data_IF_085799533849
#
_entry.id   IF_085799533849
#
_cell.length_a   1.000
_cell.length_b   1.000
_cell.length_c   1.000
_cell.angle_alpha   90.00
_cell.angle_beta   90.00
_cell.angle_gamma   90.00
#
_symmetry.space_group_name_H-M   'P 1'
#
loop_
_entity.id
_entity.type
_entity.pdbx_description
1 polymer ?
#
# COMPACT_ATOMS: atom_id res chain seq x y z
N UNK A 1 15.58 48.49 11.82
CA UNK A 1 14.47 48.42 11.85
C UNK A 1 14.40 47.49 12.67
N UNK A 2 14.20 47.49 14.09
CA UNK A 2 13.98 46.86 15.33
C UNK A 2 12.53 46.33 15.34
N UNK A 3 11.87 45.48 15.34
CA UNK A 3 10.54 44.94 16.22
C UNK A 3 10.25 44.17 17.17
N UNK A 4 8.98 44.75 17.89
CA UNK A 4 9.33 44.26 19.71
C UNK A 4 8.86 43.21 19.94
N UNK A 5 9.90 42.62 21.35
CA UNK A 5 9.38 41.55 21.26
C UNK A 5 8.34 41.94 22.40
N UNK A 6 7.18 41.17 23.00
CA UNK A 6 6.24 40.69 23.42
C UNK A 6 6.22 39.86 24.95
N UNK A 7 6.52 40.31 25.99
CA UNK A 7 6.54 39.15 27.29
C UNK A 7 5.17 39.69 27.89
N UNK A 8 4.44 39.08 28.49
CA UNK A 8 3.21 38.79 29.82
C UNK A 8 3.22 37.60 30.21
N UNK A 9 3.61 37.52 31.87
CA UNK A 9 3.85 36.99 32.76
C UNK A 9 2.53 36.00 33.11
N UNK A 10 2.42 34.68 33.72
CA UNK A 10 1.92 33.83 34.46
C UNK A 10 0.63 34.58 35.37
N UNK A 11 -0.60 33.66 35.42
CA UNK A 11 -1.49 33.14 36.56
C UNK A 11 -1.79 31.69 36.72
N UNK A 12 -1.66 31.54 37.56
CA UNK A 12 -2.53 29.81 38.01
C UNK A 12 -4.01 30.04 38.55
N UNK A 13 -4.28 29.48 38.17
CA UNK A 13 -6.12 29.32 38.97
C UNK A 13 -6.50 28.05 38.77
N UNK A 14 -6.28 27.47 40.17
CA UNK A 14 -7.50 26.04 40.77
C UNK A 14 -8.69 26.41 40.80
N UNK A 15 -9.35 25.81 40.51
CA UNK A 15 -10.96 25.79 41.14
C UNK A 15 -11.53 24.57 40.95
N UNK A 16 -11.49 23.42 41.65
CA UNK A 16 -12.80 22.58 42.39
C UNK A 16 -14.00 22.94 42.30
N UNK A 17 -14.76 22.06 41.61
CA UNK A 17 -16.20 21.89 42.47
C UNK A 17 -16.99 20.54 42.48
N UNK A 18 -17.05 20.24 43.20
CA UNK A 18 -17.76 18.60 43.42
C UNK A 18 -19.29 19.45 43.85
N UNK A 19 -20.24 18.91 43.47
CA UNK A 19 -21.58 19.21 44.15
C UNK A 19 -22.45 17.75 44.43
N UNK A 20 -22.00 18.14 45.80
CA UNK A 20 -23.11 17.11 46.36
C UNK A 20 -24.53 17.71 46.96
N UNK A 21 -25.16 16.31 46.04
CA UNK A 21 -26.63 16.58 46.85
C UNK A 21 -26.88 15.44 47.61
N UNK A 22 -27.57 16.54 48.72
CA UNK A 22 -28.48 15.97 50.40
C UNK A 22 -29.85 16.26 49.51
N UNK A 23 -30.67 14.88 49.72
CA UNK A 23 -31.76 14.81 49.56
C UNK A 23 -32.38 14.66 51.47
N UNK A 24 -33.29 16.02 51.03
CA UNK A 24 -34.14 15.91 52.56
C UNK A 24 -35.39 15.48 52.48
N UNK A 25 -36.08 14.54 53.02
CA UNK A 25 -37.37 14.22 53.10
C UNK A 25 -38.67 14.68 53.48
N UNK A 26 -39.61 15.55 53.08
CA UNK A 26 -40.71 15.95 53.69
C UNK A 26 -42.01 15.34 53.45
N UNK A 27 -43.07 14.47 54.08
CA UNK A 27 -43.96 14.21 53.61
C UNK A 27 -45.40 14.84 52.75
N UNK A 28 -45.98 15.24 51.69
CA UNK A 28 -46.94 15.57 51.48
C UNK A 28 -48.17 14.68 50.86
N UNK A 29 -49.04 14.43 51.87
CA UNK A 29 -50.16 13.89 51.52
C UNK A 29 -51.13 14.20 50.15
N UNK A 30 -51.14 13.63 49.72
CA UNK A 30 -51.94 14.50 47.63
C UNK A 30 -52.14 12.81 46.99
N UNK A 31 -53.53 12.44 46.61
CA UNK A 31 -53.40 11.51 45.86
C UNK A 31 -53.34 12.19 44.04
N UNK A 32 -52.55 11.20 43.90
CA UNK A 32 -52.57 11.85 42.27
C UNK A 32 -53.02 10.24 41.44
N UNK A 33 -53.79 10.33 40.68
CA UNK A 33 -54.26 9.19 39.89
C UNK A 33 -53.41 8.48 38.77
N UNK A 34 -52.61 7.41 39.00
CA UNK A 34 -51.92 6.31 38.10
C UNK A 34 -51.86 6.82 36.91
N UNK A 35 -50.67 7.20 36.37
CA UNK A 35 -50.49 7.06 34.98
C UNK A 35 -50.29 5.77 34.42
N UNK A 36 -50.55 5.14 33.21
CA UNK A 36 -50.21 4.15 32.91
C UNK A 36 -48.67 3.88 32.80
N UNK A 37 -48.47 2.35 33.58
CA UNK A 37 -46.85 2.37 32.87
C UNK A 37 -46.07 2.74 31.76
N UNK A 38 -45.07 3.30 31.82
CA UNK A 38 -44.28 3.55 30.60
C UNK A 38 -44.26 2.28 29.83
N UNK A 39 -44.63 2.90 28.10
CA UNK A 39 -43.97 2.33 26.61
C UNK A 39 -42.38 2.51 27.04
N UNK A 40 -41.59 1.48 27.26
CA UNK A 40 -39.76 1.50 26.85
C UNK A 40 -39.78 2.33 25.86
N UNK A 41 -39.45 3.77 25.88
CA UNK A 41 -38.67 4.56 24.70
C UNK A 41 -37.60 3.97 24.18
N UNK A 42 -38.07 2.98 23.75
CA UNK A 42 -36.69 2.24 22.77
C UNK A 42 -36.23 3.39 21.99
N UNK A 43 -35.20 4.02 22.06
CA UNK A 43 -34.20 4.50 21.41
C UNK A 43 -33.25 3.53 20.92
N UNK A 44 -34.20 3.35 19.43
CA UNK A 44 -33.54 2.55 18.36
C UNK A 44 -32.23 3.17 18.06
N UNK A 45 -31.00 3.16 18.24
CA UNK A 45 -29.55 3.97 17.61
C UNK A 45 -30.25 3.54 16.42
N UNK A 46 -30.44 4.67 16.02
CA UNK A 46 -30.49 4.05 14.25
C UNK A 46 -29.11 3.37 14.13
N UNK A 47 -29.50 2.75 12.93
CA UNK A 47 -28.48 1.46 12.64
C UNK A 47 -27.08 2.25 11.61
N UNK A 48 -26.13 2.00 12.07
CA UNK A 48 -24.83 3.13 11.59
C UNK A 48 -25.41 3.76 10.21
N UNK A 49 -25.35 4.92 9.87
CA UNK A 49 -25.53 4.97 8.81
C UNK A 49 -24.56 4.82 7.27
N UNK A 50 -24.42 4.16 6.33
CA UNK A 50 -23.61 3.93 5.66
C UNK A 50 -22.61 5.42 4.74
N UNK A 51 -21.76 5.51 5.10
CA UNK A 51 -21.26 7.03 4.67
C UNK A 51 -21.26 6.36 3.17
N UNK A 52 -21.64 7.78 1.97
CA UNK A 52 -21.81 7.44 0.86
C UNK A 52 -20.80 8.47 0.27
N UNK A 53 -20.35 8.04 -0.96
CA UNK A 53 -19.80 9.68 -1.63
C UNK A 53 -19.19 8.96 -2.99
N UNK A 54 -19.12 10.27 -3.79
CA UNK A 54 -18.65 10.03 -4.93
C UNK A 54 -17.29 10.08 -5.61
N UNK A 55 -16.57 8.99 -6.23
CA UNK A 55 -14.95 9.48 -6.35
C UNK A 55 -14.78 10.32 -7.46
N UNK A 56 -13.99 11.14 -6.96
CA UNK A 56 -13.68 12.47 -8.24
C UNK A 56 -12.94 11.75 -9.31
N UNK A 57 -13.59 11.15 -10.50
CA UNK A 57 -13.26 11.04 -12.21
C UNK A 57 -13.00 11.99 -12.93
N UNK A 58 -13.00 13.65 -12.72
CA UNK A 58 -12.94 14.94 -13.09
C UNK A 58 -11.62 14.78 -13.38
N UNK A 59 -10.80 15.03 -12.29
CA UNK A 59 -9.40 15.40 -12.25
C UNK A 59 -8.68 14.02 -12.51
N UNK A 60 -8.08 14.47 -13.89
CA UNK A 60 -6.93 13.12 -14.33
C UNK A 60 -5.22 14.08 -14.36
N UNK A 61 -4.51 13.29 -13.39
CA UNK A 61 -2.75 14.22 -13.09
C UNK A 61 -2.26 13.51 -13.52
N UNK A 62 -1.14 13.44 -12.97
CA UNK A 62 0.18 12.87 -12.94
C UNK A 62 0.44 11.66 -12.25
N UNK A 63 -0.51 11.25 -11.47
CA UNK A 63 -0.56 9.72 -10.95
C UNK A 63 -1.24 8.96 -11.65
N UNK A 64 -2.14 9.22 -11.95
CA UNK A 64 -3.04 8.41 -12.92
C UNK A 64 -1.94 7.44 -14.63
N UNK A 65 -2.29 6.53 -14.95
CA UNK A 65 -1.51 6.12 -16.09
C UNK A 65 -2.63 5.58 -16.82
N UNK A 66 -2.40 5.97 -18.31
CA UNK A 66 -2.99 5.57 -19.26
C UNK A 66 -4.69 5.85 -19.38
N UNK A 67 -4.96 6.74 -18.42
CA UNK A 67 -6.25 7.13 -18.52
C UNK A 67 -6.94 9.23 -18.98
N UNK A 68 -7.70 9.39 -19.66
CA UNK A 68 -7.92 10.17 -19.96
C UNK A 68 -9.31 10.72 -19.63
N UNK A 69 -9.72 11.88 -19.13
CA UNK A 69 -11.37 13.10 -19.09
C UNK A 69 -11.67 12.96 -20.44
N UNK A 70 -12.59 12.62 -20.75
CA UNK A 70 -13.58 12.53 -21.68
C UNK A 70 -14.65 13.59 -21.26
N UNK A 71 -15.72 14.20 -22.35
CA UNK A 71 -16.96 14.78 -21.98
C UNK A 71 -17.99 13.42 -21.92
N UNK A 72 -17.73 12.26 -22.47
CA UNK A 72 -18.59 11.54 -21.64
C UNK A 72 -18.37 10.90 -20.84
N UNK A 73 -17.37 10.99 -19.98
CA UNK A 73 -16.94 9.90 -18.44
C UNK A 73 -15.08 9.97 -19.20
N UNK A 74 -14.82 8.98 -17.97
CA UNK A 74 -13.30 8.53 -17.87
C UNK A 74 -13.30 7.37 -19.06
N UNK A 75 -11.90 7.29 -19.68
CA UNK A 75 -11.70 6.18 -20.78
C UNK A 75 -9.90 5.95 -20.51
N UNK A 76 -9.24 5.00 -21.25
CA UNK A 76 -8.39 4.69 -21.33
C UNK A 76 -7.91 5.35 -22.74
N UNK A 77 -6.46 6.05 -21.99
CA UNK A 77 -6.25 7.65 -23.22
C UNK A 77 -5.77 6.90 -24.28
N UNK A 78 -4.83 5.77 -24.40
CA UNK A 78 -4.65 4.67 -25.36
C UNK A 78 -5.19 3.28 -25.27
N UNK A 79 -5.97 3.04 -26.37
CA UNK A 79 -6.33 1.33 -26.46
C UNK A 79 -5.15 0.48 -27.08
N UNK A 80 -4.37 0.99 -27.71
CA UNK A 80 -3.13 -0.01 -28.21
C UNK A 80 -2.07 0.28 -27.04
N UNK A 81 -1.35 -0.95 -26.67
CA UNK A 81 -0.41 -1.19 -26.21
C UNK A 81 0.51 -0.17 -26.99
N UNK A 82 1.03 1.06 -27.19
CA UNK A 82 1.80 1.92 -27.92
C UNK A 82 2.97 2.04 -27.22
N UNK A 83 4.49 1.28 -27.50
CA UNK A 83 5.38 0.82 -27.03
C UNK A 83 6.75 0.55 -27.83
N UNK A 84 7.15 1.93 -28.46
CA UNK A 84 8.57 1.41 -29.46
C UNK A 84 9.68 1.05 -28.26
N UNK A 85 9.79 -0.45 -28.06
CA UNK A 85 10.39 -0.68 -27.19
C UNK A 85 10.05 -1.74 -26.30
N UNK A 86 10.74 -2.71 -25.32
CA UNK A 86 9.65 -4.02 -25.33
C UNK A 86 9.37 -4.21 -23.96
N UNK A 87 7.86 -3.60 -24.05
CA UNK A 87 6.85 -4.40 -23.42
C UNK A 87 7.41 -5.61 -23.14
N UNK A 88 7.66 -6.30 -21.76
CA UNK A 88 7.24 -7.59 -21.60
C UNK A 88 6.68 -8.38 -22.36
N UNK A 89 7.07 -8.91 -23.92
CA UNK A 89 6.27 -8.88 -24.93
C UNK A 89 5.30 -9.47 -24.95
N UNK A 90 3.92 -8.60 -25.02
CA UNK A 90 2.74 -9.09 -25.11
C UNK A 90 2.23 -8.77 -23.98
N UNK A 91 1.45 -8.06 -23.47
CA UNK A 91 0.37 -7.77 -22.45
C UNK A 91 -0.70 -7.35 -23.32
N UNK A 92 -1.36 -8.85 -23.61
CA UNK A 92 -2.99 -9.02 -24.33
C UNK A 92 -3.94 -7.37 -24.30
N UNK A 93 -3.65 -7.22 -22.84
CA UNK A 93 -4.99 -5.70 -22.87
C UNK A 93 -4.08 -4.66 -22.26
N UNK A 94 -4.69 -3.49 -22.95
CA UNK A 94 -3.95 -2.35 -23.03
C UNK A 94 -5.07 -2.19 -21.33
N UNK A 95 -3.95 -1.15 -20.33
CA UNK A 95 -5.22 -0.94 -19.09
C UNK A 95 -4.94 0.58 -18.92
N UNK A 96 -5.20 0.99 -18.12
CA UNK A 96 -4.93 2.10 -17.60
C UNK A 96 -5.90 2.42 -16.06
N UNK A 97 -5.21 3.51 -14.82
CA UNK A 97 -5.62 3.04 -13.60
C UNK A 97 -5.88 4.88 -13.34
N UNK A 98 -7.02 5.44 -12.91
CA UNK A 98 -7.18 6.47 -12.12
C UNK A 98 -7.40 6.37 -10.46
N UNK A 99 -6.48 7.12 -9.82
CA UNK A 99 -6.08 7.25 -8.55
C UNK A 99 -7.03 8.41 -7.73
N UNK A 100 -7.86 8.10 -6.96
CA UNK A 100 -8.21 9.14 -6.17
C UNK A 100 -7.63 9.98 -4.75
N UNK A 101 -7.56 10.68 -4.51
CA UNK A 101 -7.13 11.53 -3.41
C UNK A 101 -7.54 10.48 -2.09
N UNK A 102 -7.02 10.45 -1.18
CA UNK A 102 -7.23 9.46 0.56
C UNK A 102 -8.86 10.54 0.90
N UNK A 103 -9.68 9.41 0.85
CA UNK A 103 -10.78 10.17 2.14
C UNK A 103 -10.73 9.60 3.12
N UNK A 104 -10.43 10.73 4.57
CA UNK A 104 -10.92 10.25 5.92
C UNK A 104 -12.52 9.94 5.90
N UNK A 105 -12.65 9.27 6.66
CA UNK A 105 -14.21 8.82 6.43
C UNK A 105 -14.41 9.15 8.43
N UNK A 106 -15.86 9.96 8.15
CA UNK A 106 -16.84 10.08 9.34
C UNK A 106 -16.60 8.96 10.60
N UNK A 107 -16.56 7.63 10.43
CA UNK A 107 -16.70 6.56 11.00
C UNK A 107 -15.81 5.33 10.44
N UNK A 108 -15.51 4.59 11.24
CA UNK A 108 -14.48 3.80 10.89
C UNK A 108 -15.57 2.26 10.13
N UNK A 109 -15.04 2.45 8.97
CA UNK A 109 -14.99 1.06 8.05
C UNK A 109 -14.38 -0.03 7.90
N UNK A 110 -15.10 -1.52 7.62
CA UNK A 110 -14.51 -2.62 7.00
C UNK A 110 -14.66 -2.99 6.05
N UNK A 111 -15.83 -2.19 5.44
CA UNK A 111 -15.41 -2.47 3.79
C UNK A 111 -16.28 -1.15 2.88
N UNK A 112 -15.41 -1.38 2.02
CA UNK A 112 -16.04 -0.35 1.17
C UNK A 112 -16.86 -0.64 -0.66
N UNK A 113 -17.85 -0.57 -0.61
CA UNK A 113 -18.46 -1.14 -1.93
C UNK A 113 -18.78 -0.22 -2.57
N UNK A 114 -18.76 -0.24 -4.01
CA UNK A 114 -18.71 0.16 -5.18
C UNK A 114 -19.96 0.10 -6.20
N UNK A 115 -20.38 1.49 -6.24
CA UNK A 115 -21.81 1.30 -7.85
C UNK A 115 -20.78 2.02 -9.12
N UNK A 116 -20.71 0.88 -9.71
CA UNK A 116 -20.08 1.95 -11.39
C UNK A 116 -21.09 2.08 -12.15
N UNK A 117 -20.77 3.12 -12.55
CA UNK A 117 -22.24 3.61 -13.89
C UNK A 117 -21.16 3.72 -15.39
N UNK A 118 -20.79 2.82 -15.39
CA UNK A 118 -20.13 2.85 -16.60
C UNK A 118 -20.68 2.05 -18.49
N UNK A 119 -20.43 2.32 -19.47
CA UNK A 119 -20.45 1.63 -20.49
C UNK A 119 -19.52 0.85 -20.82
N UNK A 120 -19.38 -0.64 -20.87
CA UNK A 120 -18.78 -1.35 -21.11
C UNK A 120 -18.46 -2.30 -22.25
N UNK A 121 -17.55 -1.80 -23.48
CA UNK A 121 -17.42 -2.73 -24.58
C UNK A 121 -17.64 -4.00 -24.07
N UNK A 122 -17.70 -5.03 -24.93
CA UNK A 122 -17.18 -6.80 -24.93
C UNK A 122 -15.70 -6.99 -24.62
N UNK A 123 -15.19 -7.76 -23.77
CA UNK A 123 -14.04 -7.59 -23.88
C UNK A 123 -13.22 -7.09 -22.84
N UNK A 124 -13.88 -5.29 -22.57
CA UNK A 124 -13.15 -4.78 -21.85
C UNK A 124 -13.52 -5.00 -20.08
N UNK A 125 -12.64 -4.24 -19.57
CA UNK A 125 -13.35 -4.07 -17.88
C UNK A 125 -13.61 -3.05 -17.30
N UNK A 126 -14.05 -2.36 -16.08
CA UNK A 126 -13.89 -1.50 -15.44
C UNK A 126 -13.80 -2.24 -13.80
N UNK A 127 -12.99 -1.83 -13.06
CA UNK A 127 -13.20 -2.34 -11.79
C UNK A 127 -12.55 -0.99 -10.58
N UNK A 128 -13.76 -0.98 -9.42
CA UNK A 128 -13.34 -0.25 -8.71
C UNK A 128 -12.49 -1.04 -7.53
N UNK A 129 -11.00 -0.11 -7.06
CA UNK A 129 -10.52 -0.51 -6.28
C UNK A 129 -10.25 0.01 -5.22
N UNK A 130 -10.09 -0.57 -3.55
CA UNK A 130 -9.59 0.30 -2.54
C UNK A 130 -8.89 -0.39 -1.45
N UNK A 131 -8.35 0.24 -1.13
CA UNK A 131 -7.32 0.63 0.16
C UNK A 131 -7.68 1.03 1.60
N UNK A 132 -7.27 0.83 2.69
CA UNK A 132 -7.34 1.38 3.72
C UNK A 132 -6.48 1.67 4.77
N UNK A 133 -6.27 2.72 5.06
CA UNK A 133 -4.80 3.44 5.49
C UNK A 133 -5.04 2.82 7.50
N UNK A 134 -3.86 1.87 7.96
CA UNK A 134 -3.65 1.61 8.71
C UNK A 134 -2.22 2.29 9.78
N UNK A 135 -2.13 2.54 10.96
CA UNK A 135 -0.46 2.00 11.49
C UNK A 135 0.15 1.61 10.76
N UNK A 136 0.14 0.39 10.58
CA UNK A 136 1.63 -0.18 9.59
C UNK A 136 1.51 0.59 7.91
N UNK A 137 0.43 1.28 7.89
CA UNK A 137 0.28 2.17 6.47
C UNK A 137 -0.77 1.64 5.53
N UNK A 138 -0.83 1.54 4.17
CA UNK A 138 -1.57 0.95 3.41
C UNK A 138 -1.78 -0.74 3.36
N UNK A 139 -2.96 -0.70 3.50
CA UNK A 139 -3.38 -2.09 2.74
C UNK A 139 -3.29 -2.27 1.67
N UNK A 140 -3.03 -3.83 1.02
CA UNK A 140 -3.33 -3.59 -0.37
C UNK A 140 -4.18 -3.54 -1.17
N UNK A 141 -4.20 -3.22 -2.50
CA UNK A 141 -5.28 -2.61 -2.98
C UNK A 141 -6.41 -4.04 -3.34
N UNK A 142 -7.67 -4.21 -3.43
CA UNK A 142 -8.84 -5.02 -3.31
C UNK A 142 -9.75 -4.57 -4.04
N UNK A 143 -10.73 -5.53 -4.40
CA UNK A 143 -12.03 -4.93 -5.19
C UNK A 143 -12.54 -4.39 -4.20
N UNK A 144 -13.51 -3.41 -4.85
CA UNK A 144 -14.33 -2.87 -3.78
C UNK A 144 -15.61 -3.92 -3.55
N UNK A 145 -15.87 -3.66 -2.36
CA UNK A 145 -16.52 -5.14 -1.54
C UNK A 145 -15.67 -6.26 -0.14
N UNK A 146 -14.94 -5.96 -0.75
CA UNK A 146 -13.80 -6.75 -0.19
C UNK A 146 -13.74 -6.01 1.30
N UNK A 147 -13.73 -7.06 2.56
CA UNK A 147 -13.33 -6.62 3.72
C UNK A 147 -12.08 -6.59 4.50
N UNK A 148 -11.98 -5.55 4.92
CA UNK A 148 -10.84 -5.76 5.46
C UNK A 148 -10.65 -6.23 7.07
N UNK A 149 -9.67 -6.75 7.34
CA UNK A 149 -9.78 -7.30 8.12
C UNK A 149 -9.90 -6.83 9.82
N UNK A 150 -9.60 -5.06 9.70
CA UNK A 150 -9.78 -4.04 10.95
C UNK A 150 -10.50 -3.16 10.43
N UNK A 151 -11.16 -2.20 11.08
CA UNK A 151 -12.43 -1.19 11.01
C UNK A 151 -10.67 -0.20 10.42
N UNK A 152 -10.77 0.83 9.15
CA UNK A 152 -10.25 2.14 8.90
C UNK A 152 -10.87 3.30 8.69
N UNK A 153 -10.12 4.46 8.97
CA UNK A 153 -11.08 5.78 8.97
C UNK A 153 -10.43 6.78 8.17
N UNK A 154 -9.33 6.00 7.20
CA UNK A 154 -8.66 6.39 5.97
C UNK A 154 -8.96 5.14 5.21
N UNK A 155 -9.13 5.90 3.63
CA UNK A 155 -9.27 5.22 2.47
C UNK A 155 -9.25 5.84 1.39
N UNK A 156 -8.49 5.21 0.22
CA UNK A 156 -8.20 5.47 -1.18
C UNK A 156 -8.80 4.48 -2.10
N UNK A 157 -9.26 5.24 -3.82
CA UNK A 157 -10.21 4.10 -4.43
C UNK A 157 -9.25 4.70 -5.24
N UNK A 158 -9.11 3.55 -6.49
CA UNK A 158 -8.07 3.20 -7.77
C UNK A 158 -9.24 3.02 -8.54
N UNK A 159 -9.73 3.56 -9.88
CA UNK A 159 -10.94 2.90 -11.49
C UNK A 159 -9.44 2.53 -12.14
N UNK A 160 -9.67 1.10 -12.16
CA UNK A 160 -9.12 0.21 -13.18
C UNK A 160 -9.68 -0.01 -14.25
N UNK A 161 -9.42 0.79 -15.48
CA UNK A 161 -10.05 0.08 -17.14
C UNK A 161 -9.08 -1.32 -17.39
N UNK A 162 -9.47 -1.52 -18.41
CA UNK A 162 -8.24 -2.91 -19.47
C UNK A 162 -9.43 -3.01 -20.60
N UNK A 163 -8.55 -3.14 -21.74
CA UNK A 163 -9.60 -3.54 -22.82
C UNK A 163 -8.95 -4.11 -23.95
N UNK A 164 -8.99 -5.28 -24.54
CA UNK A 164 -8.44 -6.04 -25.60
C UNK A 164 -7.50 -5.20 -26.37
N UNK A 165 -5.86 -5.46 -26.69
CA UNK A 165 -5.21 -4.36 -27.42
C UNK A 165 -5.78 -3.99 -28.81
N UNK A 166 -6.03 -2.93 -28.41
CA UNK A 166 -6.50 -2.22 -29.85
C UNK A 166 -8.17 -2.09 -30.03
N UNK A 167 -9.07 -2.79 -29.15
CA UNK A 167 -10.36 -2.84 -28.63
C UNK A 167 -10.78 -1.56 -28.57
N UNK A 168 -12.22 -2.02 -28.00
CA UNK A 168 -12.92 -0.99 -27.69
C UNK A 168 -12.72 -0.37 -26.80
N UNK A 169 -13.02 0.80 -25.94
CA UNK A 169 -12.74 1.06 -24.37
C UNK A 169 -13.84 1.46 -23.54
N UNK A 170 -13.67 0.81 -22.45
CA UNK A 170 -14.87 1.28 -21.54
C UNK A 170 -15.37 3.23 -21.35
N UNK A 171 -16.13 3.42 -20.63
CA UNK A 171 -16.59 4.98 -20.58
C UNK A 171 -17.04 4.70 -18.88
N UNK A 172 -16.58 5.43 -18.01
CA UNK A 172 -17.18 5.54 -16.32
C UNK A 172 -17.56 7.23 -16.53
N UNK A 173 -18.56 6.55 -16.62
CA UNK A 173 -19.50 7.85 -16.10
C UNK A 173 -19.85 8.69 -14.35
N UNK A 174 -19.78 7.60 -13.47
CA UNK A 174 -19.34 7.70 -12.20
C UNK A 174 -19.10 6.62 -11.48
N UNK A 175 -18.80 6.50 -10.23
CA UNK A 175 -18.79 5.65 -9.35
C UNK A 175 -18.67 5.95 -7.73
N UNK A 176 -19.62 5.76 -7.43
CA UNK A 176 -20.21 5.69 -6.24
C UNK A 176 -19.94 4.80 -5.43
N UNK A 177 -19.40 5.34 -3.90
CA UNK A 177 -18.95 4.47 -2.59
C UNK A 177 -19.55 4.67 -1.84
N UNK A 178 -19.72 3.50 -0.96
CA UNK A 178 -20.47 3.23 0.62
C UNK A 178 -19.63 2.46 1.58
N UNK A 179 -19.22 3.18 2.56
CA UNK A 179 -18.50 2.79 3.16
C UNK A 179 -19.62 2.20 4.78
N UNK A 180 -18.99 0.90 5.07
CA UNK A 180 -19.79 0.58 5.96
C UNK A 180 -19.05 -0.73 7.09
N UNK A 181 -19.38 -0.98 8.20
CA UNK A 181 -18.72 -1.65 9.40
C UNK A 181 -19.92 -2.90 9.23
N UNK A 182 -18.80 -4.14 8.79
CA UNK A 182 -19.07 -5.39 9.26
C UNK A 182 -18.12 -5.57 10.49
N UNK A 183 -18.48 -6.76 11.40
CA UNK A 183 -17.74 -7.13 11.95
C UNK A 183 -16.36 -8.00 11.76
N UNK A 184 -15.41 -7.27 11.66
CA UNK A 184 -14.08 -8.31 11.77
C UNK A 184 -13.32 -8.07 12.44
N UNK A 185 -12.30 -9.04 12.88
CA UNK A 185 -11.17 -9.56 14.28
C UNK A 185 -10.03 -10.00 13.36
N UNK A 186 -9.06 -9.60 12.61
CA UNK A 186 -7.68 -10.36 13.17
C UNK A 186 -6.58 -9.69 13.91
N UNK A 187 -5.37 -10.38 13.82
CA UNK A 187 -4.68 -9.62 14.56
C UNK A 187 -3.28 -9.45 13.44
N UNK A 188 -2.39 -8.86 14.09
CA UNK A 188 -1.20 -7.78 13.48
C UNK A 188 -0.50 -9.51 13.52
N UNK A 189 0.72 -9.49 11.97
CA UNK A 189 1.52 -10.26 11.80
C UNK A 189 2.82 -10.03 11.55
N UNK A 190 3.75 -10.52 11.26
CA UNK A 190 5.00 -10.44 10.74
C UNK A 190 4.79 -10.14 9.01
N UNK A 191 5.74 -9.01 8.43
CA UNK A 191 5.60 -9.33 6.90
C UNK A 191 6.06 -10.57 6.32
N UNK A 192 4.92 -11.59 6.03
CA UNK A 192 5.27 -12.93 4.89
C UNK A 192 6.34 -12.77 4.17
N UNK A 193 7.16 -14.04 4.06
CA UNK A 193 8.51 -13.57 3.64
C UNK A 193 8.58 -15.32 2.76
N UNK A 194 8.57 -15.52 1.52
CA UNK A 194 8.89 -16.36 0.86
C UNK A 194 10.24 -16.50 -0.33
N UNK A 195 10.38 -17.40 -0.54
CA UNK A 195 11.90 -17.95 -1.70
C UNK A 195 11.17 -17.68 -2.81
N UNK A 196 11.38 -16.75 -3.55
CA UNK A 196 11.02 -17.39 -4.94
C UNK A 196 12.38 -16.41 -6.02
N UNK A 197 12.06 -16.78 -7.30
CA UNK A 197 13.32 -16.83 -8.43
C UNK A 197 12.61 -15.56 -9.02
N UNK A 198 14.13 -14.86 -8.56
CA UNK A 198 14.46 -13.34 -9.06
C UNK A 198 14.87 -13.32 -10.37
N UNK A 199 14.18 -12.13 -11.59
CA UNK A 199 14.86 -12.28 -12.62
C UNK A 199 14.93 -10.17 -12.79
N UNK A 200 16.05 -10.28 -14.08
CA UNK A 200 16.36 -8.98 -13.83
C UNK A 200 15.56 -8.48 -14.97
N UNK A 201 14.77 -7.29 -14.70
CA UNK A 201 13.49 -6.51 -15.87
C UNK A 201 14.05 -6.03 -16.93
N UNK A 202 15.56 -5.20 -17.03
CA UNK A 202 15.79 -5.09 -17.97
C UNK A 202 14.75 -3.82 -18.91
N UNK A 203 14.33 -2.97 -18.44
CA UNK A 203 13.39 -2.27 -18.68
C UNK A 203 13.94 -0.61 -19.15
N UNK A 204 14.85 -0.48 -18.63
CA UNK A 204 15.52 0.82 -18.95
C UNK A 204 14.80 1.96 -19.77
N UNK A 205 14.29 3.17 -19.97
CA UNK A 205 13.58 4.02 -21.03
C UNK A 205 12.17 3.51 -21.01
N UNK A 206 11.66 2.54 -20.88
CA UNK A 206 10.67 2.32 -20.64
C UNK A 206 9.39 2.75 -19.54
N UNK A 207 8.36 2.63 -19.95
CA UNK A 207 7.48 2.80 -18.49
C UNK A 207 6.67 1.67 -17.45
N UNK A 208 7.02 1.88 -16.34
CA UNK A 208 6.60 1.12 -15.36
C UNK A 208 5.19 1.20 -15.42
N UNK A 209 4.75 -0.14 -14.55
CA UNK A 209 2.96 0.06 -14.69
C UNK A 209 2.51 0.86 -13.41
N UNK A 210 3.13 1.65 -13.04
CA UNK A 210 2.97 3.00 -12.70
C UNK A 210 3.30 4.47 -13.01
N UNK A 211 3.14 4.13 -14.12
CA UNK A 211 4.06 5.44 -15.21
C UNK A 211 5.01 5.81 -14.90
N UNK A 212 6.15 5.62 -14.24
CA UNK A 212 7.58 6.06 -13.99
C UNK A 212 8.35 5.30 -14.92
N UNK A 213 9.11 6.23 -16.20
CA UNK A 213 9.80 5.93 -16.74
C UNK A 213 11.17 5.75 -15.93
N UNK A 214 11.59 4.23 -16.38
CA UNK A 214 12.33 3.63 -15.54
C UNK A 214 13.98 3.94 -16.31
N UNK A 215 14.70 5.00 -15.03
CA UNK A 215 15.98 4.88 -15.28
C UNK A 215 17.01 3.99 -15.44
N UNK A 216 18.35 4.03 -15.87
CA UNK A 216 19.72 3.06 -15.37
C UNK A 216 20.02 3.08 -13.88
N UNK A 217 19.84 1.84 -13.72
CA UNK A 217 20.57 1.61 -12.45
C UNK A 217 18.89 2.09 -11.54
N UNK A 218 18.06 2.33 -11.71
CA UNK A 218 16.95 2.24 -10.59
C UNK A 218 16.91 1.20 -10.02
N UNK A 219 16.14 1.56 -8.49
CA UNK A 219 16.02 0.38 -7.61
C UNK A 219 14.51 0.00 -7.38
N UNK A 220 13.89 -0.67 -8.06
CA UNK A 220 12.72 -1.49 -8.09
C UNK A 220 12.58 -2.37 -8.14
N UNK A 221 11.33 -2.66 -7.38
CA UNK A 221 10.80 -4.74 -7.70
C UNK A 221 9.43 -4.39 -8.97
N UNK A 222 9.21 -5.74 -9.63
CA UNK A 222 8.23 -5.68 -10.02
C UNK A 222 7.32 -7.01 -9.24
N UNK A 223 6.64 -6.96 -9.25
CA UNK A 223 5.37 -8.13 -8.29
C UNK A 223 4.55 -8.97 -9.65
N UNK A 224 4.19 -9.94 -9.67
CA UNK A 224 3.00 -10.30 -11.08
C UNK A 224 1.49 -10.28 -10.08
N UNK A 225 1.23 -9.44 -9.19
CA UNK A 225 0.17 -8.55 -8.99
C UNK A 225 0.10 -6.94 -8.75
N UNK A 226 -1.17 -6.78 -9.59
CA UNK A 226 -1.33 -5.07 -8.94
C UNK A 226 -1.59 -4.61 -7.65
N UNK A 227 -2.09 -5.68 -6.77
CA UNK A 227 -2.60 -5.55 -5.14
C UNK A 227 -1.30 -4.91 -4.55
N UNK A 228 -0.65 -5.08 -4.45
CA UNK A 228 1.20 -4.41 -4.58
C UNK A 228 1.58 -3.49 -5.10
N UNK A 229 1.28 -2.84 -6.16
CA UNK A 229 1.41 -1.61 -7.58
C UNK A 229 1.72 -0.49 -6.56
N UNK A 230 2.87 0.42 -6.09
CA UNK A 230 2.52 1.73 -5.21
C UNK A 230 2.30 2.50 -6.72
N UNK A 231 1.59 3.16 -6.07
CA UNK A 231 0.86 4.65 -6.87
C UNK A 231 2.78 5.44 -7.36
N UNK A 232 2.77 5.96 -8.33
CA UNK A 232 3.65 7.24 -8.93
C UNK A 232 4.36 7.81 -7.75
N UNK A 233 5.75 8.38 -7.59
CA UNK A 233 6.67 8.76 -6.20
C UNK A 233 6.15 8.51 -5.05
N UNK A 234 5.52 6.90 -4.91
CA UNK A 234 5.36 6.23 -3.50
C UNK A 234 6.26 4.71 -3.42
N UNK A 235 6.08 4.50 -2.31
CA UNK A 235 6.75 3.24 -1.75
C UNK A 235 6.15 2.48 -0.62
N UNK A 236 4.72 2.91 -1.09
CA UNK A 236 3.47 2.55 -0.07
C UNK A 236 3.79 0.85 -0.24
N UNK A 237 3.75 -0.18 -0.71
CA UNK A 237 4.12 -1.21 -0.93
C UNK A 237 5.90 -1.32 -1.46
N UNK A 238 6.30 -1.47 -0.57
CA UNK A 238 7.83 -1.95 -0.52
C UNK A 238 8.18 -3.40 0.10
N UNK A 239 9.13 -4.45 -1.04
CA UNK A 239 10.00 -5.68 -0.44
C UNK A 239 11.19 -5.32 0.38
N UNK A 240 11.29 -6.07 0.79
CA UNK A 240 12.59 -6.28 1.27
C UNK A 240 13.49 -7.81 0.77
N UNK A 241 13.82 -7.85 0.17
CA UNK A 241 14.41 -9.08 -1.05
C UNK A 241 16.14 -9.02 -0.57
N UNK A 242 16.42 -10.75 -0.57
CA UNK A 242 18.21 -10.79 0.29
C UNK A 242 18.04 -11.82 -0.58
N UNK A 243 19.62 -12.19 -1.11
CA UNK A 243 20.23 -13.25 -0.97
C UNK A 243 19.46 -14.32 0.16
N UNK A 244 19.94 -15.44 -0.84
CA UNK A 244 19.58 -16.56 0.27
C UNK A 244 20.46 -17.00 1.47
N UNK A 245 21.80 -16.76 1.41
CA UNK A 245 22.37 -16.56 2.17
C UNK A 245 21.98 -15.95 3.40
N UNK A 246 21.32 -14.37 2.90
CA UNK A 246 21.05 -13.36 4.01
C UNK A 246 22.16 -12.36 3.98
N UNK A 247 23.51 -12.66 3.34
CA UNK A 247 24.65 -11.71 3.30
C UNK A 247 24.18 -10.14 2.87
N UNK A 248 23.33 -9.90 1.98
CA UNK A 248 22.87 -8.87 1.14
C UNK A 248 21.48 -8.63 1.25
N UNK A 249 20.58 -7.56 1.71
CA UNK A 249 19.03 -7.37 1.25
C UNK A 249 19.23 -6.05 0.19
N UNK A 250 17.93 -5.73 -0.06
CA UNK A 250 18.25 -4.40 -0.79
C UNK A 250 16.25 -4.37 -0.60
N UNK A 251 15.80 -3.11 -0.07
CA UNK A 251 14.18 -2.75 0.59
C UNK A 251 14.22 -1.99 -0.80
N UNK A 252 13.12 -2.22 -1.84
CA UNK A 252 12.99 -1.92 -2.75
C UNK A 252 11.26 -1.42 -3.04
N UNK A 253 10.81 -0.60 -3.67
CA UNK A 253 9.67 0.08 -3.25
C UNK A 253 8.83 -1.17 -5.00
N UNK A 254 7.58 -1.32 -4.91
CA UNK A 254 7.32 -1.95 -6.06
C UNK A 254 6.57 -1.19 -7.05
N UNK A 255 7.27 -0.54 -8.23
CA UNK A 255 6.76 0.28 -9.60
C UNK A 255 6.32 -0.35 -10.72
N UNK A 256 6.40 -1.52 -10.36
CA UNK A 256 5.89 -2.32 -11.67
C UNK A 256 5.11 -4.07 -11.46
N UNK A 257 4.71 -4.52 -12.90
CA UNK A 257 3.78 -5.29 -12.86
C UNK A 257 4.17 -6.56 -13.61
N UNK A 258 4.54 -7.92 -12.87
CA UNK A 258 5.26 -8.73 -13.57
C UNK A 258 5.90 -9.52 -12.78
N UNK A 259 7.22 -10.90 -12.59
CA UNK A 259 6.53 -11.41 -13.98
C UNK A 259 5.66 -12.47 -14.38
N UNK A 260 5.29 -12.38 -15.96
CA UNK A 260 4.28 -13.78 -16.46
C UNK A 260 3.07 -13.07 -16.21
N UNK A 261 2.30 -12.91 -14.72
CA UNK A 261 0.93 -12.93 -14.23
C UNK A 261 1.14 -11.31 -13.91
N UNK A 262 -0.32 -11.35 -13.65
CA UNK A 262 -0.49 -9.68 -13.16
C UNK A 262 -1.79 -9.73 -12.10
N UNK A 263 -1.91 -11.04 -11.64
CA UNK A 263 -3.45 -11.26 -10.92
C UNK A 263 -2.74 -12.50 -9.46
N UNK A 264 -1.43 -12.66 -9.78
CA UNK A 264 -0.49 -13.48 -8.84
C UNK A 264 0.06 -12.95 -7.74
N UNK A 265 -1.04 -12.21 -6.66
CA UNK A 265 -0.44 -12.60 -5.32
C UNK A 265 -0.26 -13.44 -4.26
N UNK A 266 0.52 -14.26 -4.97
CA UNK A 266 1.33 -15.51 -4.33
C UNK A 266 1.22 -15.85 -2.72
N UNK A 267 2.08 -14.36 -2.00
CA UNK A 267 1.61 -14.42 -0.84
C UNK A 267 0.41 -13.94 0.00
N UNK A 268 -0.50 -13.89 -0.81
CA UNK A 268 -2.03 -14.37 -0.07
C UNK A 268 -2.65 -15.25 0.16
N UNK A 269 -3.07 -16.08 1.22
CA UNK A 269 -3.76 -17.00 1.72
C UNK A 269 -4.69 -17.72 0.17
N UNK A 270 -4.99 -18.49 -0.17
CA UNK A 270 -6.18 -19.21 -0.86
C UNK A 270 -7.06 -18.42 -1.00
N UNK A 271 -7.48 -18.23 0.53
CA UNK A 271 -9.09 -17.48 0.53
C UNK A 271 -9.24 -15.83 0.27
N UNK A 272 -8.38 -15.54 -0.03
CA UNK A 272 -8.34 -14.29 -0.55
C UNK A 272 -7.29 -13.96 -1.91
N UNK A 273 -6.59 -14.63 -2.39
CA UNK A 273 -5.24 -14.82 -3.29
C UNK A 273 -6.42 -14.48 -4.51
N UNK A 274 -5.88 -13.52 -5.96
CA UNK A 274 -6.76 -13.25 -6.38
C UNK A 274 -7.21 -14.57 -7.73
N UNK A 275 -6.10 -14.83 -8.60
CA UNK A 275 -6.11 -16.15 -9.38
C UNK A 275 -5.35 -17.22 -8.64
N UNK A 276 -5.41 -18.45 -9.04
CA UNK A 276 -4.64 -19.60 -8.71
C UNK A 276 -4.73 -20.13 -7.14
N UNK A 277 -6.03 -20.09 -6.38
CA UNK A 277 -6.90 -20.20 -5.38
C UNK A 277 -5.83 -21.98 -4.66
N UNK A 278 -5.83 -22.59 -5.75
CA UNK A 278 -5.45 -24.02 -5.40
C UNK A 278 -4.40 -24.36 -5.35
N UNK A 279 -2.81 -23.38 -5.58
CA UNK A 279 -1.65 -23.25 -5.61
C UNK A 279 -1.67 -22.73 -3.82
N UNK A 280 -0.33 -23.75 -3.23
CA UNK A 280 -0.33 -23.20 -1.64
C UNK A 280 0.20 -22.12 -1.78
N UNK A 281 0.28 -21.15 -0.69
CA UNK A 281 0.62 -19.51 -0.39
C UNK A 281 1.94 -19.96 -0.58
N UNK A 282 2.76 -18.91 -1.34
CA UNK A 282 3.97 -18.24 -1.92
C UNK A 282 4.42 -18.90 -3.00
N UNK A 283 3.88 -19.69 -3.43
CA UNK A 283 4.29 -20.81 -5.04
C UNK A 283 3.55 -19.12 -5.60
N UNK A 284 4.29 -18.78 -6.33
CA UNK A 284 4.34 -18.04 -7.47
C UNK A 284 3.50 -19.10 -8.93
N UNK A 285 2.56 -18.75 -9.98
CA UNK A 285 2.04 -19.82 -10.90
C UNK A 285 3.08 -20.22 -12.08
N UNK A 286 4.31 -18.82 -12.21
CA UNK A 286 4.86 -19.13 -13.13
C UNK A 286 6.12 -20.26 -12.61
N UNK A 287 6.25 -20.38 -11.28
CA UNK A 287 7.22 -21.53 -10.53
C UNK A 287 6.48 -22.58 -11.17
N UNK A 288 5.06 -23.00 -10.93
CA UNK A 288 4.30 -24.05 -10.88
C UNK A 288 3.90 -24.79 -12.42
N UNK A 289 3.88 -23.86 -13.43
CA UNK A 289 3.81 -23.63 -14.52
C UNK A 289 5.23 -24.46 -15.23
N UNK A 290 6.37 -23.33 -14.95
CA UNK A 290 7.67 -24.04 -14.91
C UNK A 290 7.86 -25.56 -14.56
N UNK A 291 7.84 -25.88 -13.68
CA UNK A 291 8.18 -26.93 -12.63
C UNK A 291 7.52 -27.84 -13.06
N UNK A 292 6.22 -27.95 -12.81
CA UNK A 292 4.74 -28.94 -12.72
C UNK A 292 4.02 -29.33 -14.29
N UNK A 293 4.14 -27.95 -14.95
CA UNK A 293 2.78 -27.93 -16.05
C UNK A 293 1.89 -27.42 -15.62
N UNK A 294 1.61 -26.81 -14.34
CA UNK A 294 0.90 -26.16 -13.88
C UNK A 294 -0.11 -25.45 -14.93
N UNK A 295 -1.69 -25.61 -15.23
CA UNK A 295 -2.39 -24.26 -16.81
C UNK A 295 -1.56 -24.50 -17.71
N UNK A 296 -1.32 -26.07 -17.85
CA UNK A 296 -0.69 -26.61 -19.09
C UNK A 296 1.02 -25.96 -19.11
N UNK A 297 1.85 -25.17 -18.39
CA UNK A 297 2.58 -24.68 -18.81
C UNK A 297 2.52 -23.11 -19.45
N UNK A 298 1.88 -22.98 -18.99
CA UNK A 298 1.25 -21.41 -19.42
C UNK A 298 1.21 -20.64 -17.99
N UNK A 299 0.94 -19.18 -18.52
CA UNK A 299 0.84 -17.91 -17.46
C UNK A 299 -0.83 -17.72 -17.71
N UNK A 300 -1.09 -16.70 -17.37
CA UNK A 300 -2.56 -16.18 -17.31
C UNK A 300 -3.43 -16.09 -18.43
N UNK A 301 -2.48 -15.18 -19.39
CA UNK A 301 -2.73 -14.89 -21.03
C UNK A 301 -2.11 -15.72 -22.21
N UNK A 302 -2.01 -17.23 -21.47
CA UNK A 302 -1.93 -18.62 -22.22
C UNK A 302 -0.34 -18.70 -23.22
N UNK A 303 0.56 -17.73 -22.56
CA UNK A 303 2.41 -17.72 -23.11
C UNK A 303 2.81 -19.08 -22.15
N UNK A 304 3.32 -19.65 -23.24
CA UNK A 304 4.56 -20.73 -22.36
C UNK A 304 5.59 -19.77 -21.77
N UNK A 305 5.44 -20.34 -20.22
CA UNK A 305 6.23 -19.96 -18.85
C UNK A 305 7.77 -20.63 -19.14
N UNK A 306 8.75 -19.93 -19.56
CA UNK A 306 9.99 -20.03 -19.60
C UNK A 306 11.00 -20.40 -18.69
N UNK A 307 10.47 -19.47 -17.59
CA UNK A 307 11.72 -19.61 -16.00
C UNK A 307 10.11 -19.29 -15.04
N UNK A 308 11.18 -19.84 -14.10
CA UNK A 308 10.05 -20.16 -12.52
C UNK A 308 10.24 -18.91 -11.90
N UNK A 309 10.10 -17.45 -12.49
CA UNK A 309 10.68 -16.18 -11.81
C UNK A 309 8.82 -15.89 -11.14
N UNK A 310 8.85 -15.20 -9.93
CA UNK A 310 7.81 -15.00 -9.16
C UNK A 310 8.23 -13.16 -8.86
N UNK A 311 9.40 -12.73 -9.21
CA UNK A 311 9.79 -11.12 -8.91
C UNK A 311 10.90 -10.65 -10.26
N UNK A 312 10.50 -9.69 -10.84
CA UNK A 312 11.69 -8.86 -11.46
C UNK A 312 12.20 -7.93 -10.49
N UNK A 313 13.12 -7.99 -10.86
CA UNK A 313 13.95 -6.68 -9.96
C UNK A 313 14.78 -5.93 -11.04
N UNK A 314 14.97 -4.61 -10.81
CA UNK A 314 15.33 -3.17 -11.37
C UNK A 314 17.09 -3.40 -11.16
N UNK A 315 17.73 -2.70 -12.44
CA UNK A 315 18.66 -2.71 -12.55
C UNK A 315 20.37 -2.36 -11.14
N UNK A 316 19.25 -1.64 -10.60
CA UNK A 316 19.85 -1.31 -9.16
C UNK A 316 19.89 -1.93 -8.51
N UNK A 317 18.73 -2.52 -8.20
CA UNK A 317 18.43 -3.74 -7.07
C UNK A 317 18.95 -4.79 -7.28
N UNK A 318 19.01 -4.99 -8.52
CA UNK A 318 19.50 -6.61 -8.82
C UNK A 318 21.41 -6.52 -8.69
N UNK A 319 22.08 -5.44 -9.22
CA UNK A 319 23.30 -5.29 -9.66
C UNK A 319 23.93 -4.59 -7.98
N UNK A 320 23.29 -3.70 -7.12
CA UNK A 320 23.85 -2.94 -6.40
C UNK A 320 23.20 -3.42 -4.99
N UNK A 321 22.24 -3.76 -5.11
CA UNK A 321 21.86 -4.10 -3.93
C UNK A 321 22.01 -5.15 -3.18
N UNK A 322 21.49 -6.08 -4.29
CA UNK A 322 21.77 -7.67 -4.13
C UNK A 322 23.25 -8.31 -4.60
N UNK A 323 23.92 -7.86 -5.38
CA UNK A 323 24.75 -7.97 -6.16
C UNK A 323 24.72 -9.23 -7.14
N UNK A 324 23.87 -9.43 -7.77
CA UNK A 324 23.36 -10.99 -8.44
C UNK A 324 23.94 -10.33 -9.54
N UNK A 325 24.65 -11.88 -10.38
CA UNK A 325 25.39 -12.03 -11.47
C UNK A 325 24.75 -12.48 -12.45
N UNK A 326 23.39 -13.04 -12.11
CA UNK A 326 22.52 -13.65 -12.61
C UNK A 326 21.19 -14.24 -12.24
N UNK A 327 20.21 -14.65 -12.66
CA UNK A 327 18.98 -14.55 -12.02
C UNK A 327 19.25 -15.74 -10.73
N UNK A 328 18.41 -15.43 -9.87
CA UNK A 328 18.80 -16.20 -8.52
C UNK A 328 17.61 -16.43 -7.86
N UNK A 329 17.55 -17.53 -7.25
CA UNK A 329 16.69 -17.32 -5.97
C UNK A 329 16.85 -16.46 -4.67
N UNK A 330 16.01 -16.24 -4.28
CA UNK A 330 16.18 -14.62 -3.56
C UNK A 330 14.52 -15.14 -2.19
N UNK A 331 15.28 -14.46 -1.12
CA UNK A 331 14.07 -14.42 0.04
C UNK A 331 13.40 -13.11 -0.08
N UNK A 332 12.15 -12.62 -0.25
CA UNK A 332 11.63 -11.57 -0.31
C UNK A 332 10.45 -11.73 0.86
N UNK A 333 10.30 -10.22 1.46
CA UNK A 333 9.73 -10.12 2.48
C UNK A 333 8.68 -8.76 1.93
N UNK A 334 7.10 -9.24 1.71
CA UNK A 334 6.52 -8.24 1.39
C UNK A 334 5.35 -7.52 2.72
N UNK A 335 6.66 -6.01 2.95
CA UNK A 335 6.24 -5.60 3.90
C UNK A 335 4.81 -4.87 4.46
N UNK A 336 3.53 -4.46 3.60
CA UNK A 336 2.58 -3.88 3.52
C UNK A 336 1.63 -5.51 4.44
N UNK A 337 2.09 -6.70 4.69
CA UNK A 337 1.33 -7.47 5.33
C UNK A 337 2.18 -7.77 6.99
N UNK A 338 2.77 -6.80 7.13
CA UNK A 338 3.71 -7.02 8.30
C UNK A 338 2.83 -5.54 9.47
N UNK A 339 3.44 -5.52 10.26
CA UNK A 339 2.83 -4.08 11.17
C UNK A 339 3.95 -3.12 12.01
N UNK A 340 3.49 -2.01 12.42
CA UNK A 340 5.30 -1.64 13.37
C UNK A 340 5.30 -0.08 12.71
N UNK A 341 6.03 0.80 13.37
CA UNK A 341 6.75 1.48 13.26
C UNK A 341 7.60 1.58 11.40
N UNK A 342 7.32 2.56 10.87
CA UNK A 342 7.95 2.83 9.55
C UNK A 342 8.44 4.10 9.27
N UNK A 343 9.86 3.96 8.96
CA UNK A 343 10.59 4.91 7.84
C UNK A 343 10.64 5.25 6.52
N UNK A 344 10.40 6.53 6.00
CA UNK A 344 9.94 6.19 4.52
C UNK A 344 11.54 7.31 4.43
N UNK A 345 12.21 6.42 3.15
CA UNK A 345 13.69 6.49 2.66
C UNK A 345 13.56 7.98 1.98
N UNK A 346 13.99 8.64 1.98
CA UNK A 346 13.30 10.45 1.31
C UNK A 346 14.43 10.52 -0.04
N UNK A 347 15.82 9.74 0.11
CA UNK A 347 16.55 10.25 -0.63
C UNK A 347 17.70 8.64 -0.68
N UNK A 348 17.76 7.76 -1.98
CA UNK A 348 18.96 6.88 -2.02
C UNK A 348 19.20 6.69 -3.08
N UNK A 349 19.77 5.31 -3.51
CA UNK A 349 19.80 4.33 -2.22
C UNK A 349 20.73 4.65 -1.10
N UNK A 350 20.09 4.60 -0.03
CA UNK A 350 20.61 4.47 1.36
C UNK A 350 21.18 3.00 1.88
N UNK A 351 22.42 3.40 2.57
CA UNK A 351 23.36 2.72 3.14
C UNK A 351 22.63 1.81 4.17
N UNK A 352 22.55 0.56 4.19
CA UNK A 352 21.69 -0.48 5.28
C UNK A 352 23.48 -0.89 6.10
N UNK A 353 23.47 -0.59 7.39
CA UNK A 353 24.96 -1.01 8.04
C UNK A 353 24.76 -1.85 9.62
N UNK A 354 25.47 -2.60 9.74
CA UNK A 354 25.48 -3.57 10.89
C UNK A 354 25.59 -2.66 12.28
N UNK A 355 25.82 -1.29 12.18
CA UNK A 355 25.55 -0.94 13.51
C UNK A 355 25.84 0.91 13.19
N UNK A 356 25.32 1.78 14.10
CA UNK A 356 25.38 3.13 14.24
C UNK A 356 26.08 4.18 13.97
N UNK A 357 27.15 3.76 13.01
CA UNK A 357 28.13 4.85 12.50
C UNK A 357 28.51 3.98 11.17
N UNK A 358 28.69 5.24 9.93
CA UNK A 358 29.58 5.13 8.62
C UNK A 358 30.77 4.07 8.59
N UNK A 359 31.33 3.80 9.99
CA UNK A 359 32.42 3.10 9.90
C UNK A 359 32.02 1.32 10.13
N UNK A 360 31.02 1.08 10.24
CA UNK A 360 30.04 -0.64 9.95
C UNK A 360 29.98 -0.09 8.88
N UNK A 361 30.07 -2.11 8.76
CA UNK A 361 29.56 -2.67 7.30
C UNK A 361 28.81 -2.49 6.63
N UNK A 362 28.48 -2.17 5.14
CA UNK A 362 26.96 -2.25 4.41
C UNK A 362 26.83 -3.58 4.58
N UNK A 363 25.31 -3.73 4.78
CA UNK A 363 25.08 -5.15 4.64
C UNK A 363 23.77 -5.16 3.44
N UNK A 364 23.92 -4.35 2.54
CA UNK A 364 22.09 -3.65 1.63
C UNK A 364 22.15 -2.14 1.57
N UNK A 365 21.26 -2.01 0.98
CA UNK A 365 20.41 -0.86 0.41
C UNK A 365 19.32 -0.47 0.60
N UNK A 366 18.60 0.54 0.92
CA UNK A 366 17.01 0.62 1.10
C UNK A 366 17.00 2.08 -0.01
N UNK A 367 16.03 1.57 -1.16
CA UNK A 367 16.00 2.49 -2.25
C UNK A 367 15.30 3.81 -1.51
N UNK A 368 15.37 4.78 -2.67
CA UNK A 368 14.34 5.89 -2.54
C UNK A 368 13.08 5.71 -2.46
N UNK A 369 12.27 6.30 -1.77
CA UNK A 369 11.10 6.02 -1.39
C UNK A 369 10.60 5.19 -0.56
N UNK A 370 11.36 4.07 -0.36
CA UNK A 370 11.12 2.42 0.43
C UNK A 370 10.54 2.97 1.71
N UNK A 371 9.72 2.00 2.16
CA UNK A 371 9.26 1.96 3.52
C UNK A 371 10.44 1.01 4.10
N UNK A 372 10.68 1.08 5.59
CA UNK A 372 12.12 0.77 6.32
C UNK A 372 11.14 0.39 7.28
N UNK A 373 11.22 -0.73 7.86
CA UNK A 373 10.45 -1.08 9.45
C UNK A 373 11.14 -0.71 10.57
N UNK A 374 10.84 0.22 10.96
CA UNK A 374 11.81 0.53 12.28
C UNK A 374 11.80 0.28 13.40
N UNK A 375 12.24 -0.51 14.07
CA UNK A 375 11.50 -1.53 15.78
C UNK A 375 12.41 -0.20 17.15
N UNK A 376 13.41 0.39 16.69
CA UNK A 376 13.58 1.38 17.99
C UNK A 376 14.73 2.11 17.30
N UNK A 377 15.21 3.45 17.99
CA UNK A 377 17.01 4.07 17.24
C UNK A 377 17.61 3.85 18.90
N UNK A 378 18.95 4.31 18.19
CA UNK A 378 19.85 4.78 19.41
C UNK A 378 20.47 5.94 18.63
N UNK A 379 21.36 5.98 19.76
CA UNK A 379 22.28 7.49 19.52
C UNK A 379 24.11 6.85 18.53
N UNK A 380 24.09 7.26 18.03
CA UNK A 380 25.49 7.19 17.08
C UNK A 380 26.27 8.21 16.45
N UNK A 381 26.99 7.70 15.28
CA UNK A 381 28.02 8.98 14.78
C UNK A 381 26.97 10.17 14.18
N UNK A 382 27.67 11.19 14.66
CA UNK A 382 26.45 12.50 13.63
C UNK A 382 26.46 12.24 12.40
N UNK A 383 25.75 12.75 11.81
CA UNK A 383 25.59 12.36 10.00
C UNK A 383 24.30 13.48 9.76
N UNK A 384 24.84 14.51 8.62
CA UNK A 384 24.55 15.20 8.12
C UNK A 384 23.74 14.56 6.76
N UNK A 385 22.49 14.73 6.36
CA UNK A 385 21.20 14.34 5.42
C UNK A 385 20.38 15.18 5.18
N UNK A 386 19.87 14.89 4.13
CA UNK A 386 18.88 15.83 2.99
C UNK A 386 18.02 16.21 4.13
N UNK A 387 17.49 15.82 5.34
CA UNK A 387 16.55 16.33 5.81
C UNK A 387 17.06 17.01 7.24
N UNK A 388 18.28 16.56 7.99
CA UNK A 388 18.32 17.04 9.25
C UNK A 388 19.78 16.54 9.11
N UNK A 389 20.56 17.50 9.78
CA UNK A 389 21.70 16.39 11.06
C UNK A 389 21.26 15.84 12.38
N UNK A 390 21.73 15.12 12.57
CA UNK A 390 21.68 13.95 13.54
C UNK A 390 22.62 13.05 13.82
N UNK A 391 22.31 12.71 15.40
CA UNK A 391 23.31 11.35 15.94
C UNK A 391 22.55 10.14 16.29
N UNK A 392 21.01 10.33 15.82
CA UNK A 392 20.39 9.09 15.34
C UNK A 392 20.48 8.26 14.37
N UNK A 393 20.20 7.34 14.71
CA UNK A 393 20.39 5.86 14.14
C UNK A 393 19.26 5.08 14.86
N UNK A 394 17.96 4.72 13.15
CA UNK A 394 16.69 3.74 13.50
C UNK A 394 17.65 2.34 13.06
N UNK A 395 17.19 1.70 14.12
CA UNK A 395 17.12 -0.33 14.26
C UNK A 395 16.59 -0.27 13.60
N UNK A 396 16.15 -1.28 12.08
CA UNK A 396 15.65 -1.70 11.69
C UNK A 396 15.18 -2.96 12.16
N UNK A 397 13.80 -3.73 11.86
CA UNK A 397 13.60 -5.03 12.61
C UNK A 397 13.92 -5.79 11.88
N UNK A 398 14.73 -6.08 11.18
CA UNK A 398 15.75 -7.06 10.58
C UNK A 398 16.99 -6.87 11.26
N UNK A 399 17.40 -6.10 12.75
CA UNK A 399 18.49 -5.55 13.41
C UNK A 399 19.55 -4.86 12.78
N UNK A 400 19.62 -4.36 11.10
CA UNK A 400 20.64 -3.42 10.70
C UNK A 400 20.06 -1.79 11.20
N UNK A 401 20.64 -0.96 11.13
CA UNK A 401 20.79 0.22 11.01
C UNK A 401 20.51 1.02 9.59
N UNK A 402 20.14 2.39 9.76
CA UNK A 402 19.62 3.15 8.72
C UNK A 402 20.06 4.77 9.36
N UNK A 403 20.73 5.87 9.28
CA UNK A 403 20.71 7.08 9.49
C UNK A 403 19.22 7.77 9.42
N UNK A 404 18.99 8.20 10.54
CA UNK A 404 17.49 8.60 10.70
C UNK A 404 17.75 10.40 9.54
N UNK A 405 19.34 10.87 9.55
CA UNK A 405 19.27 12.40 8.63
C UNK A 405 18.53 11.76 7.06
N UNK A 406 18.47 10.70 6.60
CA UNK A 406 17.41 10.28 5.37
C UNK A 406 16.27 9.78 5.36
N UNK A 407 15.57 9.55 6.95
CA UNK A 407 14.55 9.37 6.65
C UNK A 407 13.53 10.90 6.59
N UNK A 408 12.48 10.67 5.59
CA UNK A 408 11.68 11.73 5.51
C UNK A 408 10.65 12.08 6.26
N UNK A 409 10.01 10.62 6.47
CA UNK A 409 8.46 10.47 7.74
C UNK A 409 8.98 9.58 8.34
N UNK A 410 8.31 8.96 9.19
CA UNK A 410 7.93 8.21 10.06
C UNK A 410 6.31 8.27 10.30
N UNK A 411 5.66 6.68 10.19
CA UNK A 411 4.33 6.76 10.73
C UNK A 411 4.12 5.11 11.23
N UNK A 412 2.95 4.99 11.95
CA UNK A 412 3.15 3.45 12.24
C UNK A 412 3.11 3.22 13.69
N UNK A 413 3.64 4.35 14.55
CA UNK A 413 3.31 4.37 15.98
C UNK A 413 4.51 5.43 15.90
N UNK A 414 4.80 5.14 17.59
CA UNK A 414 6.00 6.20 17.90
C UNK A 414 7.24 5.01 17.82
N UNK A 415 8.45 5.41 17.44
CA UNK A 415 10.10 4.83 17.71
C UNK A 415 10.14 5.02 18.94
N UNK A 416 10.65 4.10 19.57
CA UNK A 416 11.17 4.18 20.91
C UNK A 416 12.52 4.56 20.55
N UNK A 417 13.55 4.63 21.92
CA UNK A 417 14.62 4.28 22.21
C UNK A 417 14.93 3.00 22.40
N UNK A 418 16.21 2.30 21.78
CA UNK A 418 16.85 0.83 22.00
C UNK A 418 17.63 1.32 23.46
#
# INVERSE_FOLDING_TARGET
MTRPRCRIPSVALIATLALLLTAALLPATGNVPAAPAGAPIALVAAAPGDERWSADLTIVDRDDVNVRRTAAGLRLREARSTGRGARSPHSAVAEGMLLTAPRTLARPATRVRAEINAAIPAGATVEAQVRGWRAAGWTEWRAAGAVFDRPVLRVQTRVVLTAPNGGATATVRGVRLTADANAAVSAATPGRTYRVYATRIGLVGELTANGRTVQTRDHFAALPSRRGLSPLNTGDYTVRVCTTSGSRCEYAPVWDVGPWNTRDDYWNPSSVRENWKNLPQGRPEAQAAYQTGYNGGRDQFGRTVLNPAGIDLADGTFWDGLRLTTNAWVDVAYLWTGGGPRGVVGDGPLNIRTGASTSYAVRGLAAQLAHVPIQCYVTGQSVAGPYRTTTRWNRLASGQYVSHAYISSVYGGSVPAC
#
